data_IF_878924941407
#
_entry.id   IF_878924941407
#
_cell.length_a   1.000
_cell.length_b   1.000
_cell.length_c   1.000
_cell.angle_alpha   90.00
_cell.angle_beta   90.00
_cell.angle_gamma   90.00
#
_symmetry.space_group_name_H-M   'P 1'
#
loop_
_entity.id
_entity.type
_entity.pdbx_description
1 polymer ?
#
# COMPACT_ATOMS: atom_id res chain seq x y z
N UNK A 1 26.10 -12.24 8.34
CA UNK A 1 24.75 -12.36 9.20
C UNK A 1 24.61 -13.46 8.38
N UNK A 2 24.50 -14.62 8.86
CA UNK A 2 23.78 -16.25 8.06
C UNK A 2 22.45 -16.08 8.67
N UNK A 3 21.80 -16.28 7.31
CA UNK A 3 20.37 -16.46 7.55
C UNK A 3 20.32 -17.87 8.00
N UNK A 4 19.93 -18.44 9.07
CA UNK A 4 19.51 -19.44 9.50
C UNK A 4 18.54 -20.36 8.44
N UNK A 5 18.52 -21.69 8.63
CA UNK A 5 16.87 -22.44 7.66
C UNK A 5 15.76 -21.82 8.39
N UNK A 6 15.11 -21.74 7.65
CA UNK A 6 13.99 -20.92 7.56
C UNK A 6 12.93 -22.42 8.20
N UNK A 7 12.87 -22.37 9.47
CA UNK A 7 11.76 -23.51 9.71
C UNK A 7 10.66 -23.69 8.93
N UNK A 8 10.26 -24.47 8.45
CA UNK A 8 9.30 -24.33 7.78
C UNK A 8 7.66 -25.14 8.67
N UNK A 9 7.21 -23.52 9.39
CA UNK A 9 5.79 -24.11 9.70
C UNK A 9 5.16 -23.88 8.85
N UNK A 10 4.60 -25.03 8.59
CA UNK A 10 3.49 -25.30 7.74
C UNK A 10 2.29 -24.19 7.67
N UNK A 11 2.64 -23.10 6.39
CA UNK A 11 1.54 -21.98 6.46
C UNK A 11 0.31 -22.92 5.89
N UNK A 12 -0.58 -22.85 6.88
CA UNK A 12 -1.80 -23.26 6.27
C UNK A 12 -1.89 -22.65 4.98
N UNK A 13 -2.64 -23.75 3.89
CA UNK A 13 -3.61 -22.95 2.53
C UNK A 13 -4.58 -22.48 2.92
N UNK A 14 -4.26 -21.08 3.00
CA UNK A 14 -5.36 -20.00 2.95
C UNK A 14 -5.85 -19.33 1.71
N UNK A 15 -7.03 -20.38 1.77
CA UNK A 15 -7.39 -19.77 0.12
C UNK A 15 -8.00 -18.36 0.50
N UNK A 16 -7.64 -17.56 0.17
CA UNK A 16 -8.42 -15.94 -0.05
C UNK A 16 -8.76 -16.04 -0.93
N UNK A 17 -10.28 -15.66 -0.97
CA UNK A 17 -11.17 -15.14 -2.11
C UNK A 17 -10.88 -13.99 -2.19
N UNK A 18 -10.61 -13.63 -3.28
CA UNK A 18 -10.48 -12.12 -3.94
C UNK A 18 -11.78 -11.46 -5.11
N UNK A 19 -12.14 -10.77 -4.61
CA UNK A 19 -13.44 -10.12 -5.99
C UNK A 19 -12.17 -9.34 -6.51
N UNK A 20 -12.28 -10.33 -7.72
CA UNK A 20 -11.43 -9.46 -8.93
C UNK A 20 -12.18 -8.33 -9.71
N UNK A 21 -13.39 -8.02 -10.00
CA UNK A 21 -14.11 -7.47 -10.06
C UNK A 21 -14.36 -6.02 -9.39
N UNK A 22 -14.66 -6.17 -8.52
CA UNK A 22 -14.47 -5.30 -7.34
C UNK A 22 -12.92 -4.74 -6.70
N UNK A 23 -11.73 -5.43 -6.92
CA UNK A 23 -10.44 -4.67 -7.13
C UNK A 23 -10.17 -4.02 -8.35
N UNK A 24 -10.30 -4.86 -9.18
CA UNK A 24 -10.55 -3.52 -10.99
C UNK A 24 -11.26 -2.42 -10.73
N UNK A 25 -12.40 -2.60 -10.25
CA UNK A 25 -12.76 -1.20 -10.22
C UNK A 25 -12.19 -0.41 -9.02
N UNK A 26 -11.49 -0.43 -7.96
CA UNK A 26 -11.16 -0.21 -6.95
C UNK A 26 -9.63 0.89 -8.02
N UNK A 27 -9.18 -0.04 -8.70
CA UNK A 27 -7.90 0.26 -9.05
C UNK A 27 -8.07 1.54 -10.44
N UNK A 28 -8.89 0.68 -10.92
CA UNK A 28 -9.66 2.05 -11.95
C UNK A 28 -9.99 3.41 -11.83
N UNK A 29 -10.83 3.20 -10.04
CA UNK A 29 -10.81 4.60 -9.55
C UNK A 29 -9.38 5.10 -9.35
N UNK A 30 -8.28 4.63 -8.59
CA UNK A 30 -7.11 4.84 -8.19
C UNK A 30 -6.57 5.63 -9.41
N UNK A 31 -6.77 5.18 -10.62
CA UNK A 31 -6.08 5.74 -11.74
C UNK A 31 -6.19 7.15 -12.03
N UNK A 32 -7.96 7.26 -11.70
CA UNK A 32 -8.45 8.76 -12.05
C UNK A 32 -7.82 9.84 -11.06
N UNK A 33 -6.65 9.53 -9.77
CA UNK A 33 -5.87 10.48 -9.37
C UNK A 33 -4.41 10.57 -9.80
N UNK A 34 -4.18 11.88 -10.45
CA UNK A 34 -2.86 12.60 -11.17
C UNK A 34 -1.77 12.38 -10.29
N UNK A 35 -1.49 10.73 -9.52
CA UNK A 35 -0.26 11.13 -8.66
C UNK A 35 1.05 11.21 -9.32
N UNK A 36 1.29 12.00 -10.45
CA UNK A 36 2.74 12.36 -11.25
C UNK A 36 3.19 12.81 -10.40
N UNK A 37 4.51 12.34 -10.49
CA UNK A 37 5.89 12.60 -10.40
C UNK A 37 6.94 12.94 -11.10
N UNK A 38 6.76 14.32 -11.39
CA UNK A 38 7.81 14.50 -12.78
C UNK A 38 9.20 15.35 -12.25
N UNK A 39 9.87 14.80 -13.04
CA UNK A 39 11.56 15.21 -12.26
C UNK A 39 11.90 16.49 -11.90
N UNK A 40 12.95 16.97 -10.63
CA UNK A 40 12.95 18.13 -10.23
C UNK A 40 13.56 18.73 -11.65
N UNK A 41 13.59 20.12 -11.74
CA UNK A 41 12.98 21.13 -10.21
C UNK A 41 11.24 21.75 -10.23
N UNK A 42 10.51 20.23 -11.28
CA UNK A 42 9.05 20.83 -10.88
C UNK A 42 8.33 19.57 -9.97
N UNK A 43 7.55 20.83 -8.88
CA UNK A 43 7.18 19.77 -7.52
C UNK A 43 5.95 19.21 -8.33
N UNK A 44 5.40 17.90 -7.68
CA UNK A 44 4.67 17.11 -7.56
C UNK A 44 2.90 17.77 -6.84
N UNK A 45 2.28 17.74 -7.74
CA UNK A 45 0.78 17.73 -7.04
C UNK A 45 0.48 16.89 -5.98
N UNK A 46 0.81 17.59 -4.54
CA UNK A 46 0.63 16.60 -2.91
C UNK A 46 -1.09 17.07 -2.95
N UNK A 47 -1.58 17.52 -3.47
CA UNK A 47 -3.18 17.31 -3.61
C UNK A 47 -4.04 16.13 -3.95
N UNK A 48 -3.57 15.98 -6.07
CA UNK A 48 -3.64 14.70 -5.70
C UNK A 48 -3.18 13.28 -4.57
N UNK A 49 -2.44 13.43 -4.15
CA UNK A 49 -1.82 12.11 -3.15
C UNK A 49 -3.18 12.27 -2.37
N UNK A 50 -3.27 13.54 -1.67
CA UNK A 50 -3.95 13.50 -0.37
C UNK A 50 -5.41 12.88 -0.91
N UNK A 51 -5.78 13.47 -1.92
CA UNK A 51 -7.54 12.89 -2.31
C UNK A 51 -7.43 11.14 -2.80
N UNK A 52 -5.96 10.75 -3.33
CA UNK A 52 -6.07 9.19 -3.30
C UNK A 52 -6.05 8.96 -1.86
N UNK A 53 -5.45 9.08 -0.79
CA UNK A 53 -5.32 8.77 0.47
C UNK A 53 -7.04 8.51 1.28
N UNK A 54 -7.40 10.11 0.90
CA UNK A 54 -8.75 9.84 1.49
C UNK A 54 -9.79 8.75 0.30
N UNK A 55 -9.67 8.44 -0.69
CA UNK A 55 -10.14 7.61 -1.37
C UNK A 55 -10.29 6.20 -0.69
N UNK A 56 -8.57 6.45 -0.29
CA UNK A 56 -8.21 4.60 0.40
C UNK A 56 -8.81 4.57 1.64
N UNK A 57 -9.36 5.33 2.70
CA UNK A 57 -9.57 5.92 3.69
C UNK A 57 -11.31 5.35 3.72
N UNK A 58 -11.76 5.78 2.59
CA UNK A 58 -13.40 5.79 2.12
C UNK A 58 -13.64 4.61 1.31
N UNK A 59 -12.58 3.74 0.93
CA UNK A 59 -12.47 2.41 0.24
C UNK A 59 -12.32 1.40 0.95
N UNK A 60 -11.11 1.26 2.18
CA UNK A 60 -10.78 0.16 2.73
C UNK A 60 -10.61 0.61 4.14
N UNK A 61 -11.99 1.27 5.01
CA UNK A 61 -12.43 1.49 6.47
C UNK A 61 -12.22 0.57 7.42
N UNK A 62 -11.99 -0.90 7.11
CA UNK A 62 -11.85 -1.89 7.84
C UNK A 62 -10.44 -1.79 8.37
N UNK A 63 -9.74 -1.60 7.03
CA UNK A 63 -8.18 -1.82 6.78
C UNK A 63 -7.33 -0.46 7.52
N UNK A 64 -8.46 0.54 7.47
CA UNK A 64 -7.69 1.92 8.09
C UNK A 64 -7.64 1.85 9.52
N UNK A 65 -8.73 1.11 9.68
CA UNK A 65 -9.11 0.69 11.64
C UNK A 65 -8.68 -0.58 12.26
N UNK A 66 -7.68 -1.28 11.42
CA UNK A 66 -7.44 -2.57 12.10
C UNK A 66 -6.12 -2.28 12.19
N UNK A 67 -5.43 -1.79 11.26
CA UNK A 67 -3.36 -1.53 10.94
C UNK A 67 -3.22 0.01 11.85
N UNK A 68 -2.15 0.08 12.32
CA UNK A 68 -1.53 1.25 12.78
C UNK A 68 -1.20 1.85 11.99
N UNK A 69 -1.31 3.38 11.61
CA UNK A 69 -0.72 3.92 10.30
C UNK A 69 -0.60 5.03 10.82
N UNK A 70 1.07 5.28 9.92
CA UNK A 70 1.70 6.47 9.34
C UNK A 70 1.25 7.28 8.43
N UNK A 71 1.97 8.81 8.51
CA UNK A 71 1.60 9.41 7.19
C UNK A 71 3.16 9.87 7.25
N UNK A 72 3.94 9.04 6.47
CA UNK A 72 5.34 9.58 6.16
C UNK A 72 5.65 10.72 4.95
N UNK A 73 6.12 11.50 5.86
CA UNK A 73 6.21 12.97 4.18
C UNK A 73 5.28 13.64 4.07
N UNK A 74 3.98 13.19 4.28
CA UNK A 74 2.78 14.04 4.34
C UNK A 74 2.07 13.30 3.39
N UNK A 75 2.67 12.30 2.64
CA UNK A 75 2.02 11.86 1.09
C UNK A 75 2.73 9.98 0.65
N UNK A 76 3.03 9.62 1.91
CA UNK A 76 3.11 8.03 2.27
C UNK A 76 2.55 7.49 2.97
N UNK A 77 2.19 6.29 2.62
CA UNK A 77 1.41 5.46 4.33
C UNK A 77 2.64 4.68 4.57
N UNK A 78 2.86 4.21 5.62
CA UNK A 78 3.08 3.07 6.59
C UNK A 78 1.90 2.43 7.21
N UNK A 79 1.45 1.52 7.05
CA UNK A 79 0.72 0.72 8.19
C UNK A 79 1.50 -0.78 8.70
N UNK A 80 1.47 -0.77 9.71
CA UNK A 80 2.09 -2.03 10.92
C UNK A 80 0.84 -2.68 11.41
N UNK A 81 0.90 -3.63 10.76
CA UNK A 81 0.18 -5.08 11.43
C UNK A 81 0.85 -5.88 12.61
N UNK A 82 0.64 -5.48 13.68
CA UNK A 82 1.39 -6.60 14.43
C UNK A 82 0.63 -8.14 14.49
N UNK A 83 1.80 -9.07 14.23
CA UNK A 83 1.46 -10.59 14.25
C UNK A 83 1.42 -11.04 15.23
N UNK A 84 0.87 -12.16 15.64
CA UNK A 84 0.26 -12.94 16.36
C UNK A 84 1.82 -13.45 17.56
N UNK A 85 2.75 -13.65 17.08
CA UNK A 85 4.14 -13.98 17.61
C UNK A 85 5.26 -12.74 17.27
N UNK A 86 5.06 -11.67 17.88
CA UNK A 86 6.17 -10.88 17.88
C UNK A 86 7.59 -11.59 17.94
N UNK A 87 7.84 -12.81 18.02
CA UNK A 87 9.37 -13.30 17.73
C UNK A 87 9.65 -13.52 16.63
N UNK A 88 8.56 -13.81 15.40
CA UNK A 88 9.01 -14.13 13.98
C UNK A 88 9.69 -12.50 13.47
N UNK A 89 10.12 -13.00 12.17
CA UNK A 89 11.07 -11.91 11.39
C UNK A 89 9.75 -11.12 10.80
N UNK A 90 9.79 -9.93 10.93
CA UNK A 90 8.77 -9.05 9.97
C UNK A 90 8.65 -9.32 8.72
N UNK A 91 7.91 -9.29 7.70
CA UNK A 91 7.69 -8.85 6.54
C UNK A 91 6.99 -7.74 5.69
N UNK A 92 7.71 -7.46 4.76
CA UNK A 92 7.41 -5.76 4.53
C UNK A 92 6.70 -6.12 2.95
N UNK A 93 5.56 -5.79 2.89
CA UNK A 93 4.76 -5.13 1.30
C UNK A 93 5.11 -4.05 0.98
N UNK A 94 5.32 -3.52 -0.09
CA UNK A 94 5.98 -2.38 -0.84
C UNK A 94 5.97 -1.77 -1.33
N UNK A 95 5.17 -0.81 -2.16
CA UNK A 95 5.20 -0.35 -3.60
C UNK A 95 5.17 1.25 -3.53
N UNK A 96 4.60 1.69 -4.58
CA UNK A 96 4.80 3.11 -4.62
C UNK A 96 3.22 3.66 -5.18
N UNK A 97 2.85 4.84 -5.05
CA UNK A 97 1.83 5.41 -5.43
C UNK A 97 1.74 6.33 -6.89
N UNK A 98 3.21 7.04 -6.90
CA UNK A 98 2.88 7.59 -7.60
C UNK A 98 3.35 7.06 -9.12
N UNK A 99 3.36 7.78 -10.23
CA UNK A 99 3.33 7.70 -11.58
C UNK A 99 4.05 8.45 -12.64
N UNK A 100 5.24 8.03 -13.33
CA UNK A 100 5.58 9.08 -14.01
C UNK A 100 4.54 9.90 -15.34
N UNK A 101 5.21 10.98 -15.96
CA UNK A 101 4.17 11.62 -16.95
C UNK A 101 4.16 10.82 -18.47
N UNK A 102 3.35 10.70 -19.15
CA UNK A 102 3.06 10.01 -20.28
C UNK A 102 3.57 10.85 -21.07
N UNK A 103 4.38 10.66 -22.30
CA UNK A 103 4.61 11.15 -23.38
C UNK A 103 3.48 10.76 -24.49
N UNK A 104 2.89 11.80 -24.82
CA UNK A 104 1.84 11.84 -26.36
C UNK A 104 2.39 10.50 -27.45
#
# INVERSE_FOLDING_TARGET
>A
MSIGPLCPGAVADLEVEVDARAAAEHLARSLTFRTVSPPPPTPHDSSAFRALHDHFAGTYPEHHAALERETVSGLSFLYAWEGADPRLPPAVLMGHLDVVPVTP
#
